data_IF_381283532599
#
_entry.id   IF_381283532599
#
_cell.length_a   1.000
_cell.length_b   1.000
_cell.length_c   1.000
_cell.angle_alpha   90.00
_cell.angle_beta   90.00
_cell.angle_gamma   90.00
#
_symmetry.space_group_name_H-M   'P 1'
#
loop_
_entity.id
_entity.type
_entity.pdbx_description
1 polymer ?
#
# COMPACT_ATOMS: atom_id res chain seq x y z
N UNK A 1 6.53 -0.51 11.71
CA UNK A 1 6.09 -0.44 10.63
C UNK A 1 5.13 0.66 10.13
N UNK A 2 3.26 -1.03 11.01
CA UNK A 2 2.31 -0.50 10.75
C UNK A 2 1.89 1.22 11.14
N UNK A 3 2.05 1.32 12.32
CA UNK A 3 1.70 2.71 12.68
C UNK A 3 2.35 4.25 11.80
N UNK A 4 3.58 3.80 10.98
CA UNK A 4 3.65 4.41 10.12
C UNK A 4 2.58 4.79 8.35
N UNK A 5 2.65 3.36 8.42
CA UNK A 5 1.80 3.62 7.31
C UNK A 5 0.33 3.94 7.77
N UNK A 6 -0.19 3.28 8.86
CA UNK A 6 -1.61 4.37 9.20
C UNK A 6 -1.29 5.73 9.26
N UNK A 7 -0.14 6.37 9.32
CA UNK A 7 -0.27 7.60 9.79
C UNK A 7 0.12 8.26 8.41
N UNK A 8 0.55 7.57 7.33
CA UNK A 8 0.65 7.98 5.80
C UNK A 8 -0.61 8.11 5.72
N UNK A 9 -1.26 6.87 5.72
CA UNK A 9 -2.94 7.10 5.15
C UNK A 9 -3.64 8.23 5.60
N UNK A 10 -3.66 8.30 6.94
CA UNK A 10 -3.87 9.29 7.19
C UNK A 10 -4.15 10.65 7.16
N UNK A 11 -2.80 11.10 6.89
CA UNK A 11 -2.33 12.62 6.57
C UNK A 11 -2.49 12.72 5.13
N UNK A 12 -2.49 11.58 4.47
CA UNK A 12 -2.93 11.71 2.70
C UNK A 12 -4.15 12.29 2.63
N UNK A 13 -5.35 11.57 3.68
CA UNK A 13 -6.77 11.57 3.56
C UNK A 13 -6.99 12.81 4.14
N UNK A 14 -6.24 13.48 5.07
CA UNK A 14 -6.41 15.05 5.75
C UNK A 14 -5.96 16.12 4.76
N UNK A 15 -4.85 15.66 3.70
CA UNK A 15 -4.26 16.35 3.11
C UNK A 15 -5.19 16.46 1.63
N UNK A 16 -5.92 15.41 1.12
CA UNK A 16 -6.47 15.16 -0.29
C UNK A 16 -8.06 14.79 -0.44
N UNK A 17 -8.72 14.79 1.18
CA UNK A 17 -10.23 14.55 1.15
C UNK A 17 -10.53 13.54 0.44
N UNK A 18 -9.86 12.24 0.81
CA UNK A 18 -9.98 10.88 -0.15
C UNK A 18 -8.75 10.03 0.23
N UNK A 19 -9.16 8.95 0.76
CA UNK A 19 -8.07 7.95 1.23
C UNK A 19 -7.30 7.61 0.17
N UNK A 20 -5.93 7.25 0.35
CA UNK A 20 -5.25 6.48 -1.12
C UNK A 20 -6.11 5.16 -0.73
N UNK A 21 -5.40 4.68 -2.52
CA UNK A 21 -6.21 3.00 -2.28
C UNK A 21 -4.75 2.14 -2.80
N UNK A 22 -3.45 2.80 -2.73
CA UNK A 22 -2.14 1.94 -3.17
C UNK A 22 -1.18 2.70 -2.00
N UNK A 23 -0.29 1.53 -1.43
CA UNK A 23 0.99 2.04 -0.26
C UNK A 23 2.08 1.06 -1.18
N UNK A 24 3.09 2.29 -1.97
CA UNK A 24 4.15 1.72 -2.52
C UNK A 24 5.24 1.58 -1.28
N UNK A 25 6.12 0.49 -0.92
CA UNK A 25 7.04 -0.26 -0.36
C UNK A 25 8.10 -0.96 -1.17
N UNK A 26 9.23 -1.33 -0.60
CA UNK A 26 10.25 -2.20 -0.89
C UNK A 26 10.00 -3.61 0.03
N UNK A 27 10.69 -4.68 -1.20
CA UNK A 27 10.33 -5.81 0.70
C UNK A 27 10.36 -6.21 1.55
N UNK A 28 11.34 -5.52 2.23
CA UNK A 28 12.21 -5.10 3.46
C UNK A 28 10.97 -4.25 4.25
N UNK A 29 10.77 -3.21 4.10
CA UNK A 29 9.56 -2.58 4.81
C UNK A 29 8.27 -3.54 4.60
N UNK A 30 8.25 -4.51 3.60
CA UNK A 30 7.03 -5.06 3.25
C UNK A 30 7.23 -6.49 4.56
N UNK A 31 8.14 -6.90 4.96
CA UNK A 31 8.82 -8.05 5.70
C UNK A 31 8.30 -7.27 7.67
N UNK A 32 8.75 -6.13 7.59
CA UNK A 32 8.52 -5.85 8.91
C UNK A 32 7.29 -5.54 8.96
N UNK A 33 6.05 -4.98 7.85
CA UNK A 33 5.07 -5.03 7.94
C UNK A 33 4.29 -6.08 8.44
N UNK A 34 4.16 -6.84 7.76
CA UNK A 34 4.11 -8.36 8.24
C UNK A 34 4.19 -9.14 9.72
N UNK A 35 5.64 -8.88 10.05
CA UNK A 35 5.86 -9.06 11.48
C UNK A 35 5.05 -8.20 12.39
N UNK A 36 4.39 -7.20 12.55
CA UNK A 36 3.90 -6.87 13.37
C UNK A 36 2.23 -7.11 12.96
N UNK A 37 1.99 -7.58 12.07
CA UNK A 37 0.54 -8.02 11.91
C UNK A 37 0.33 -9.22 12.32
N UNK A 38 -0.28 -9.94 13.80
CA UNK A 38 -0.57 -10.71 14.34
C UNK A 38 -1.84 -11.43 12.88
N UNK A 39 -1.39 -13.05 12.58
CA UNK A 39 -2.27 -13.97 12.39
C UNK A 39 -2.49 -13.51 10.80
N UNK A 40 -1.60 -12.85 10.21
CA UNK A 40 -1.17 -12.67 8.77
C UNK A 40 -1.12 -13.81 8.10
N UNK A 41 -1.29 -14.91 7.15
CA UNK A 41 -0.79 -15.89 6.62
C UNK A 41 -0.18 -15.75 5.31
N UNK A 42 -0.90 -14.50 4.58
CA UNK A 42 -0.53 -14.21 3.24
C UNK A 42 -0.97 -12.65 2.88
N UNK A 43 -0.35 -12.76 1.19
CA UNK A 43 -0.57 -10.55 1.32
C UNK A 43 -2.15 -10.55 1.22
N UNK A 44 -2.84 -11.31 0.81
CA UNK A 44 -4.15 -10.87 0.71
C UNK A 44 -4.55 -10.54 2.29
N UNK A 45 -4.19 -11.18 3.24
CA UNK A 45 -4.66 -10.96 4.29
C UNK A 45 -4.41 -9.68 5.04
N UNK A 46 -2.92 -8.77 4.39
CA UNK A 46 -2.16 -7.72 4.90
C UNK A 46 -3.20 -6.81 4.28
N UNK A 47 -3.24 -6.57 2.71
CA UNK A 47 -4.13 -6.07 2.36
C UNK A 47 -5.82 -5.97 2.74
N UNK A 48 -5.92 -6.43 3.05
CA UNK A 48 -7.59 -6.72 3.82
C UNK A 48 -7.57 -5.67 5.27
N UNK A 49 -6.20 -5.87 6.05
CA UNK A 49 -6.58 -5.53 7.31
C UNK A 49 -6.01 -3.76 6.99
N UNK A 50 -5.10 -3.99 6.04
CA UNK A 50 -4.94 -2.14 5.66
C UNK A 50 -6.01 -1.54 5.11
N UNK A 51 -7.00 -1.94 4.05
CA UNK A 51 -7.75 -1.46 3.61
C UNK A 51 -7.55 -0.74 2.03
N UNK A 52 -5.90 -0.78 2.50
CA UNK A 52 -5.00 -0.52 0.25
C UNK A 52 -4.84 -1.64 0.22
N UNK A 53 -4.44 -1.04 -1.16
CA UNK A 53 -3.63 -2.28 -1.85
C UNK A 53 -2.28 -1.83 -1.64
N UNK A 54 -1.02 -2.59 -1.43
CA UNK A 54 0.53 -2.77 -1.62
C UNK A 54 0.92 -3.07 -2.83
N UNK A 55 1.80 -2.54 -3.11
CA UNK A 55 2.82 -2.31 -4.80
C UNK A 55 4.38 -2.31 -4.16
N UNK A 56 4.64 -3.78 -4.45
CA UNK A 56 6.20 -3.51 -3.82
C UNK A 56 6.77 -2.98 -5.34
N UNK A 57 8.10 -2.76 -5.02
CA UNK A 57 8.98 -1.72 -5.86
C UNK A 57 10.31 -1.75 -5.48
N UNK A 58 11.45 -2.23 -5.69
CA UNK A 58 12.94 -2.07 -5.44
C UNK A 58 13.37 -0.45 -4.78
N UNK A 59 13.17 0.43 -6.03
CA UNK A 59 13.14 1.76 -5.98
C UNK A 59 12.55 2.68 -5.10
N UNK A 60 11.48 1.96 -4.74
CA UNK A 60 10.90 3.29 -2.94
C UNK A 60 11.82 2.40 -2.13
N UNK A 61 12.42 3.92 -1.63
CA UNK A 61 13.56 3.83 -0.65
C UNK A 61 12.61 4.10 0.85
N UNK A 62 11.29 4.65 1.31
CA UNK A 62 10.48 5.12 2.05
C UNK A 62 9.13 4.53 1.40
N UNK A 63 8.33 3.84 2.47
CA UNK A 63 6.95 3.46 1.63
C UNK A 63 6.31 5.14 1.83
N UNK A 64 5.15 4.92 0.58
CA UNK A 64 4.61 6.13 0.21
C UNK A 64 3.18 5.68 -0.04
N UNK A 65 2.03 6.70 0.00
CA UNK A 65 0.79 6.17 -0.04
C UNK A 65 0.48 7.46 -1.96
N UNK A 66 -0.56 6.73 -2.21
CA UNK A 66 -0.99 7.39 -3.87
C UNK A 66 -2.57 7.14 -3.73
N UNK A 67 -3.01 7.65 -4.53
CA UNK A 67 -4.32 7.20 -5.08
C UNK A 67 -3.64 7.04 -6.70
N UNK A 68 -3.93 5.57 -7.27
CA UNK A 68 -3.74 5.50 -8.45
C UNK A 68 -5.44 4.79 -9.07
N UNK A 69 -4.89 5.57 -9.89
CA UNK A 69 -6.34 5.52 -10.89
C UNK A 69 -6.25 4.60 -12.18
N UNK A 70 -6.81 3.96 -12.28
CA UNK A 70 -6.94 2.40 -13.56
C UNK A 70 -7.49 2.91 -14.76
N UNK A 71 -6.53 3.63 -15.99
CA UNK A 71 -6.94 4.13 -17.07
C UNK A 71 -7.18 2.78 -17.50
N UNK A 72 -8.37 2.23 -17.92
CA UNK A 72 -9.11 1.39 -18.93
C UNK A 72 -9.15 1.98 -20.29
N UNK A 73 -8.08 1.57 -20.46
CA UNK A 73 -7.51 2.01 -22.04
C UNK A 73 -5.86 1.48 -22.51
N UNK A 74 -6.23 0.29 -22.48
CA UNK A 74 -5.04 -0.40 -23.96
C UNK A 74 -5.13 -1.72 -23.20
N UNK A 75 -6.09 -2.38 -23.79
CA UNK A 75 -6.10 -3.99 -23.97
C UNK A 75 -5.51 -4.20 -25.45
N UNK A 76 -3.91 -4.53 -25.36
CA UNK A 76 -2.82 -4.66 -26.15
C UNK A 76 -3.50 -6.56 -26.68
N UNK A 77 -4.73 -6.79 -27.46
CA UNK A 77 -4.86 -7.72 -27.76
C UNK A 77 -4.22 -7.64 -29.20
N UNK A 78 -3.06 -8.84 -28.99
CA UNK A 78 -2.38 -9.06 -29.88
C UNK A 78 -1.26 -10.21 -29.54
#
# INVERSE_FOLDING_TARGET
>A
MLSHIVSLVNNYEHHHGLRPNVVYMNETHYGYLREELPGVRDHSDVVAILGVDIALSDGTLNPQVATVRFASENILVS
#
